data_IF_430618146746
#
_entry.id   IF_430618146746
#
_cell.length_a   1.000
_cell.length_b   1.000
_cell.length_c   1.000
_cell.angle_alpha   90.00
_cell.angle_beta   90.00
_cell.angle_gamma   90.00
#
_symmetry.space_group_name_H-M   'P 1'
#
loop_
_entity.id
_entity.type
_entity.pdbx_description
1 polymer ?
#
# COMPACT_ATOMS: atom_id res chain seq x y z
N UNK A 1 23.40 -5.22 5.97
CA UNK A 1 22.58 -5.04 6.89
C UNK A 1 21.29 -5.09 6.83
N UNK A 2 20.37 -5.83 6.08
CA UNK A 2 18.93 -5.78 5.42
C UNK A 2 18.14 -6.38 6.23
N UNK A 3 18.27 -6.63 8.01
CA UNK A 3 17.56 -7.50 8.71
C UNK A 3 16.36 -6.45 9.69
N UNK A 4 16.90 -5.44 9.68
CA UNK A 4 16.05 -4.02 10.73
C UNK A 4 14.66 -4.28 10.70
N UNK A 5 14.11 -3.98 9.64
CA UNK A 5 12.58 -3.65 9.38
C UNK A 5 11.83 -4.32 10.20
N UNK A 6 11.74 -5.90 9.09
CA UNK A 6 11.08 -7.21 9.76
C UNK A 6 11.41 -7.42 11.21
N UNK A 7 12.28 -7.71 11.77
CA UNK A 7 12.75 -7.92 13.16
C UNK A 7 12.04 -6.53 14.25
N UNK A 8 11.71 -5.24 13.89
CA UNK A 8 11.39 -4.63 14.28
C UNK A 8 9.80 -4.48 14.45
N UNK A 9 9.49 -4.23 12.86
CA UNK A 9 7.88 -4.76 13.40
C UNK A 9 7.12 -5.72 13.77
N UNK A 10 7.99 -7.17 13.70
CA UNK A 10 7.77 -8.23 14.49
C UNK A 10 8.07 -8.34 16.15
N UNK A 11 8.69 -7.62 16.70
CA UNK A 11 8.79 -6.60 17.83
C UNK A 11 7.64 -6.18 18.38
N UNK A 12 7.43 -5.26 17.67
CA UNK A 12 6.10 -4.37 17.55
C UNK A 12 4.58 -4.88 18.05
N UNK A 13 4.67 -6.18 17.29
CA UNK A 13 3.60 -6.55 17.14
C UNK A 13 3.59 -7.63 18.70
N UNK A 14 4.62 -8.53 18.92
CA UNK A 14 4.59 -9.64 19.92
C UNK A 14 4.68 -8.73 21.32
N UNK A 15 4.82 -7.42 21.65
CA UNK A 15 4.78 -6.66 22.53
C UNK A 15 3.25 -6.06 22.95
N UNK A 16 2.60 -6.62 21.88
CA UNK A 16 1.22 -6.33 21.90
C UNK A 16 0.43 -7.42 22.69
N UNK A 17 0.77 -8.47 22.45
CA UNK A 17 0.62 -9.84 22.71
C UNK A 17 0.18 -9.71 24.55
N UNK A 18 -0.69 -10.98 25.31
CA UNK A 18 -0.75 -11.08 26.50
C UNK A 18 0.34 -11.65 26.85
N UNK A 19 0.43 -11.55 28.15
CA UNK A 19 1.92 -12.46 29.16
C UNK A 19 2.27 -13.61 28.52
N UNK A 20 1.29 -14.50 28.60
CA UNK A 20 1.59 -16.06 28.26
C UNK A 20 1.72 -16.40 26.49
N UNK A 21 0.94 -15.23 25.60
CA UNK A 21 1.25 -15.51 24.14
C UNK A 21 2.44 -14.79 24.12
N UNK A 22 3.52 -14.28 24.63
CA UNK A 22 4.93 -13.74 24.55
C UNK A 22 6.19 -14.70 24.88
N UNK A 23 5.45 -15.61 25.95
CA UNK A 23 6.22 -16.31 26.61
C UNK A 23 6.54 -17.78 25.25
N UNK A 24 5.21 -18.12 24.54
CA UNK A 24 5.04 -19.03 23.76
C UNK A 24 5.89 -18.73 22.59
N UNK A 25 5.79 -17.50 21.87
CA UNK A 25 5.96 -16.96 20.64
C UNK A 25 7.93 -16.89 20.99
N UNK A 26 8.37 -16.55 22.56
CA UNK A 26 10.20 -17.13 21.83
C UNK A 26 10.64 -17.88 22.19
N UNK A 27 9.50 -18.52 22.32
CA UNK A 27 10.36 -20.52 22.24
C UNK A 27 10.13 -20.74 21.25
N UNK A 28 9.41 -20.11 20.13
CA UNK A 28 9.14 -20.91 18.65
C UNK A 28 10.16 -20.53 17.84
N UNK A 29 11.53 -21.55 17.32
CA UNK A 29 12.65 -21.18 16.61
C UNK A 29 11.95 -20.54 15.13
N UNK A 30 12.76 -19.16 14.49
CA UNK A 30 12.56 -18.21 13.61
C UNK A 30 11.55 -19.09 12.40
N UNK A 31 12.33 -20.52 12.25
CA UNK A 31 11.53 -20.70 11.02
C UNK A 31 10.24 -21.51 11.37
N UNK A 32 10.03 -21.26 12.48
CA UNK A 32 8.41 -22.43 12.68
C UNK A 32 7.16 -21.21 13.40
N UNK A 33 7.43 -19.85 13.35
CA UNK A 33 6.94 -19.03 13.77
C UNK A 33 5.38 -19.38 12.99
N UNK A 34 4.13 -19.45 13.85
CA UNK A 34 2.90 -19.39 13.13
C UNK A 34 2.87 -18.01 12.14
N UNK A 35 2.49 -18.29 11.17
CA UNK A 35 2.17 -16.90 10.06
C UNK A 35 0.87 -16.97 10.72
N UNK A 36 0.23 -15.62 11.16
CA UNK A 36 -1.16 -15.61 11.87
C UNK A 36 -1.91 -15.48 10.14
N UNK A 37 -3.08 -16.62 10.38
CA UNK A 37 -3.78 -17.03 9.41
C UNK A 37 -4.50 -16.12 8.45
N UNK A 38 -4.78 -14.64 9.05
CA UNK A 38 -5.26 -13.66 8.65
C UNK A 38 -3.78 -12.91 7.56
N UNK A 39 -2.62 -13.13 7.96
CA UNK A 39 -1.72 -12.90 6.59
C UNK A 39 -1.21 -13.45 5.46
N UNK A 40 -1.81 -14.80 5.86
CA UNK A 40 -1.98 -15.86 4.41
C UNK A 40 -3.73 -15.47 3.72
N UNK A 41 -4.43 -14.85 3.91
CA UNK A 41 -5.09 -14.20 3.16
C UNK A 41 -4.69 -12.85 2.38
N UNK A 42 -3.74 -12.06 3.16
CA UNK A 42 -2.48 -11.19 2.77
C UNK A 42 -1.27 -11.54 2.09
N UNK A 43 -0.87 -12.55 2.39
CA UNK A 43 0.08 -12.70 1.37
C UNK A 43 0.12 -13.35 -0.38
N UNK A 44 -1.25 -13.44 -0.49
CA UNK A 44 -2.10 -13.21 -1.71
C UNK A 44 -2.21 -11.81 -2.53
N UNK A 45 -2.26 -10.71 -1.72
CA UNK A 45 -2.77 -9.81 -2.01
C UNK A 45 -1.39 -9.31 -2.40
N UNK A 46 -1.43 -9.41 -3.65
CA UNK A 46 0.19 -8.81 -4.12
C UNK A 46 0.80 -7.21 -3.78
N UNK A 47 2.17 -7.98 -3.13
CA UNK A 47 2.71 -6.92 -2.47
C UNK A 47 4.02 -7.20 -3.52
N UNK A 48 4.15 -6.40 -4.73
CA UNK A 48 5.39 -6.05 -5.46
C UNK A 48 6.59 -6.22 -4.27
N UNK A 49 6.83 -7.10 -4.40
CA UNK A 49 8.45 -7.48 -3.13
C UNK A 49 8.69 -8.79 -2.88
N UNK A 50 7.69 -9.62 -3.33
CA UNK A 50 8.81 -11.37 -3.26
C UNK A 50 8.46 -11.55 -4.84
N UNK A 51 8.94 -10.74 -5.40
CA UNK A 51 9.42 -10.86 -6.78
C UNK A 51 10.82 -11.77 -6.65
N UNK A 52 10.44 -13.36 -7.37
CA UNK A 52 11.68 -13.59 -7.49
C UNK A 52 12.62 -12.48 -8.54
N UNK A 53 13.96 -12.95 -7.34
CA UNK A 53 14.95 -11.74 -8.34
C UNK A 53 15.33 -11.87 -9.66
N UNK A 54 14.57 -12.80 -10.45
CA UNK A 54 14.61 -12.40 -12.06
C UNK A 54 13.64 -12.13 -12.13
N UNK A 55 11.95 -11.94 -11.71
CA UNK A 55 11.24 -11.37 -12.16
C UNK A 55 11.04 -9.86 -12.88
N UNK A 56 11.78 -9.70 -13.24
CA UNK A 56 11.80 -7.78 -14.04
C UNK A 56 10.91 -7.79 -14.80
N UNK A 57 9.99 -6.82 -14.95
CA UNK A 57 8.73 -6.36 -15.49
C UNK A 57 9.57 -5.62 -16.89
N UNK A 58 9.49 -6.67 -17.58
CA UNK A 58 9.89 -6.77 -18.96
C UNK A 58 9.18 -5.96 -19.96
N UNK A 59 7.92 -5.62 -19.73
CA UNK A 59 7.06 -4.67 -20.57
C UNK A 59 5.75 -3.79 -19.70
N UNK A 60 5.99 -2.54 -20.46
CA UNK A 60 5.08 -1.77 -20.22
C UNK A 60 2.85 -2.30 -19.77
N UNK A 61 2.88 -3.46 -20.77
CA UNK A 61 1.66 -3.85 -20.47
C UNK A 61 1.68 -4.94 -19.47
N UNK A 62 2.25 -5.76 -19.38
CA UNK A 62 2.45 -6.45 -17.89
C UNK A 62 2.34 -5.68 -16.62
N UNK A 63 3.20 -4.47 -16.67
CA UNK A 63 2.89 -3.61 -15.54
C UNK A 63 1.81 -2.49 -15.44
N UNK A 64 1.55 -2.23 -16.65
CA UNK A 64 -0.29 -1.60 -16.52
C UNK A 64 -0.98 -3.07 -15.82
N UNK A 65 -0.95 -4.01 -16.12
CA UNK A 65 -2.09 -5.69 -15.56
C UNK A 65 -1.40 -5.30 -14.23
N UNK A 66 -0.47 -5.28 -13.76
CA UNK A 66 -0.54 -5.35 -12.30
C UNK A 66 -0.89 -4.37 -11.76
N UNK A 67 -0.77 -3.15 -12.27
CA UNK A 67 -0.92 -1.85 -11.33
C UNK A 67 -2.59 -1.91 -11.39
N UNK A 68 -3.42 -2.32 -12.56
CA UNK A 68 -4.81 -2.26 -12.06
C UNK A 68 -4.79 -2.87 -10.82
N UNK A 69 -4.53 -4.08 -10.99
CA UNK A 69 -4.93 -5.02 -9.43
C UNK A 69 -4.68 -4.00 -8.28
N UNK A 70 -3.23 -3.73 -8.18
CA UNK A 70 -2.71 -3.06 -7.42
C UNK A 70 -3.28 -0.91 -7.04
N UNK A 71 -4.33 -0.98 -7.88
CA UNK A 71 -4.69 0.56 -8.13
C UNK A 71 -6.03 0.07 -7.48
N UNK A 72 -7.17 -0.83 -7.26
CA UNK A 72 -7.87 -1.53 -7.01
C UNK A 72 -7.59 -1.89 -4.78
N UNK A 73 -6.99 -2.45 -4.69
CA UNK A 73 -6.08 -2.96 -2.92
C UNK A 73 -5.36 -1.79 -2.83
N UNK A 74 -4.81 -0.86 -3.27
CA UNK A 74 -4.44 0.47 -3.10
C UNK A 74 -5.48 1.09 -2.52
N UNK A 75 -6.61 1.29 -3.58
CA UNK A 75 -7.79 2.18 -3.79
C UNK A 75 -8.80 1.75 -2.18
N UNK A 76 -8.63 0.89 -1.57
CA UNK A 76 -9.20 -0.17 -0.71
C UNK A 76 -8.73 0.23 0.54
N UNK A 77 -7.30 0.34 0.76
CA UNK A 77 -6.29 0.49 1.80
C UNK A 77 -6.22 1.91 1.98
N UNK A 78 -6.45 2.86 1.55
CA UNK A 78 -6.17 4.40 1.66
C UNK A 78 -7.09 4.74 2.60
N UNK A 79 -8.26 3.96 2.62
CA UNK A 79 -9.70 4.38 3.44
C UNK A 79 -9.16 4.01 4.77
N UNK A 80 -8.93 3.02 4.58
CA UNK A 80 -8.61 2.07 6.56
C UNK A 80 -7.33 2.95 7.18
N UNK A 81 -6.48 3.27 5.97
CA UNK A 81 -5.20 4.19 6.61
C UNK A 81 -5.56 5.56 6.92
N UNK A 82 -6.50 6.55 6.48
CA UNK A 82 -6.51 7.58 6.55
C UNK A 82 -7.57 7.63 7.94
N UNK A 83 -8.55 6.45 7.67
CA UNK A 83 -9.33 6.24 9.34
C UNK A 83 -8.66 6.46 10.39
N UNK A 84 -7.66 5.68 10.62
CA UNK A 84 -6.35 5.36 11.44
C UNK A 84 -5.23 6.69 12.00
N UNK A 85 -5.07 7.23 10.44
CA UNK A 85 -4.43 8.47 10.88
C UNK A 85 -4.92 10.13 10.67
N UNK A 86 -6.68 10.07 10.83
CA UNK A 86 -7.40 11.38 10.65
C UNK A 86 -7.01 12.06 9.20
N UNK A 87 -6.84 11.31 8.29
CA UNK A 87 -6.60 11.46 6.74
C UNK A 87 -7.81 11.90 5.78
N UNK A 88 -7.37 13.26 5.23
CA UNK A 88 -8.26 13.09 4.30
C UNK A 88 -8.26 13.44 2.33
N UNK A 89 -9.29 13.37 2.21
CA UNK A 89 -9.49 13.31 0.46
C UNK A 89 -10.19 14.57 0.28
N UNK A 90 -9.68 14.94 -1.06
CA UNK A 90 -10.51 16.36 -1.92
C UNK A 90 -11.78 15.63 -2.38
N UNK A 91 -12.72 16.53 -2.20
CA UNK A 91 -13.93 16.39 -2.83
C UNK A 91 -14.20 16.83 -3.78
N UNK A 92 -14.65 16.23 -5.61
CA UNK A 92 -14.76 16.49 -7.11
C UNK A 92 -15.19 17.76 -7.50
N UNK A 93 -15.73 18.16 -6.64
CA UNK A 93 -16.99 19.43 -7.27
C UNK A 93 -16.24 20.54 -6.04
N UNK A 94 -15.28 20.45 -5.26
CA UNK A 94 -14.96 21.30 -4.72
C UNK A 94 -13.01 21.47 -4.23
N UNK A 95 -12.75 22.07 -4.44
CA UNK A 95 -11.38 21.80 -3.70
C UNK A 95 -11.17 22.02 -2.63
N UNK A 96 -12.06 21.85 -1.44
CA UNK A 96 -12.05 21.16 0.13
C UNK A 96 -11.47 19.84 0.08
N UNK A 97 -10.89 19.34 1.50
CA UNK A 97 -10.39 17.76 1.74
C UNK A 97 -11.39 18.29 3.42
N UNK A 98 -11.89 16.90 2.79
CA UNK A 98 -13.01 16.32 4.15
C UNK A 98 -11.83 15.38 4.46
N UNK A 99 -12.17 15.18 6.10
CA UNK A 99 -11.46 13.83 6.61
C UNK A 99 -12.73 13.00 6.69
N UNK A 100 -11.52 11.49 6.44
CA UNK A 100 -12.35 10.63 6.24
C UNK A 100 -12.97 9.82 6.96
N UNK A 101 -13.16 10.39 8.61
CA UNK A 101 -14.06 10.18 9.40
C UNK A 101 -15.61 10.89 9.52
N UNK A 102 -15.15 12.03 8.80
CA UNK A 102 -16.19 12.66 8.93
C UNK A 102 -17.74 11.93 7.88
N UNK A 103 -16.87 11.81 6.78
CA UNK A 103 -17.84 10.98 5.36
C UNK A 103 -18.29 9.73 5.19
N UNK A 104 -17.29 8.80 6.27
CA UNK A 104 -17.65 7.97 6.49
C UNK A 104 -19.13 6.81 6.21
N UNK A 105 -19.38 6.52 5.48
CA UNK A 105 -20.74 6.50 5.64
C UNK A 105 -21.97 6.84 4.86
N UNK A 106 -21.31 8.01 4.67
CA UNK A 106 -22.39 9.01 4.19
C UNK A 106 -22.41 8.80 2.43
N UNK A 107 -23.61 9.31 2.23
CA UNK A 107 -23.51 9.74 0.05
C UNK A 107 -22.44 10.28 -0.60
N UNK A 108 -22.00 11.14 0.17
CA UNK A 108 -20.63 12.25 0.00
C UNK A 108 -19.34 11.51 -0.38
N UNK A 109 -19.10 10.07 -0.42
CA UNK A 109 -18.32 9.13 -0.40
C UNK A 109 -18.20 9.24 -2.23
N UNK A 110 -19.47 9.51 -3.05
CA UNK A 110 -18.98 9.15 -3.67
C UNK A 110 -18.98 10.27 -4.51
N UNK A 111 -18.59 11.58 -4.03
CA UNK A 111 -17.62 13.00 -4.21
C UNK A 111 -16.45 12.85 -4.11
N UNK A 112 -15.88 12.02 -3.24
CA UNK A 112 -14.54 11.77 -3.13
C UNK A 112 -13.57 11.53 -4.51
N UNK A 113 -12.70 12.65 -4.64
CA UNK A 113 -11.34 12.40 -5.75
C UNK A 113 -10.92 11.34 -5.74
N UNK A 114 -10.77 10.06 -6.25
CA UNK A 114 -9.86 9.28 -6.55
C UNK A 114 -9.03 9.50 -7.68
N UNK A 115 -7.39 9.52 -7.27
CA UNK A 115 -6.51 9.51 -8.69
C UNK A 115 -7.21 8.47 -9.58
N UNK A 116 -6.98 8.75 -10.96
CA UNK A 116 -7.00 7.43 -11.72
C UNK A 116 -5.72 7.11 -11.90
N UNK A 117 -5.35 5.86 -12.64
CA UNK A 117 -4.38 5.35 -13.22
C UNK A 117 -3.50 6.10 -14.13
N UNK A 118 -2.36 6.54 -14.41
CA UNK A 118 -1.63 6.86 -15.11
C UNK A 118 -2.31 6.73 -16.29
N UNK A 119 -2.48 7.76 -17.16
CA UNK A 119 -2.86 7.42 -18.61
C UNK A 119 -1.52 6.60 -19.96
N UNK A 120 -1.50 5.64 -20.28
CA UNK A 120 -0.59 5.16 -20.79
C UNK A 120 0.36 5.87 -22.00
N UNK A 121 -0.25 6.54 -22.65
CA UNK A 121 0.83 7.53 -23.71
C UNK A 121 1.91 8.28 -22.24
N UNK A 122 1.26 8.98 -20.97
CA UNK A 122 1.64 9.53 -20.05
C UNK A 122 2.55 8.37 -19.79
N UNK A 123 2.47 7.33 -19.46
CA UNK A 123 3.57 6.36 -18.83
C UNK A 123 4.88 6.16 -19.93
N UNK A 124 4.21 5.75 -20.89
CA UNK A 124 5.24 5.75 -22.44
C UNK A 124 6.51 6.83 -22.67
N UNK A 125 5.52 8.42 -22.47
CA UNK A 125 6.42 10.08 -22.43
C UNK A 125 7.32 9.77 -21.50
N UNK A 126 7.10 9.43 -20.34
CA UNK A 126 8.27 9.18 -18.75
C UNK A 126 8.92 8.00 -19.09
N UNK A 127 8.83 6.80 -19.52
CA UNK A 127 9.20 5.89 -19.07
C UNK A 127 10.56 6.29 -20.34
N UNK A 128 10.21 6.66 -22.21
CA UNK A 128 11.50 6.99 -22.84
C UNK A 128 12.21 8.38 -22.32
N UNK A 129 11.59 9.35 -21.37
CA UNK A 129 12.28 10.23 -21.24
C UNK A 129 13.03 10.17 -19.88
N UNK A 130 13.06 9.31 -19.07
CA UNK A 130 13.50 9.29 -17.35
C UNK A 130 14.05 8.08 -17.20
N UNK A 131 13.52 7.24 -17.55
CA UNK A 131 13.81 5.64 -17.34
C UNK A 131 14.69 4.72 -18.19
N UNK A 132 14.98 5.15 -19.14
CA UNK A 132 16.26 4.53 -20.13
C UNK A 132 15.27 3.61 -21.01
N UNK A 133 13.98 3.37 -20.75
CA UNK A 133 12.84 2.25 -21.54
C UNK A 133 13.10 1.44 -20.68
N UNK A 134 13.93 1.28 -19.41
CA UNK A 134 13.21 0.34 -18.16
C UNK A 134 11.85 0.82 -17.34
N UNK A 135 10.83 -0.06 -17.77
CA UNK A 135 9.26 -0.26 -17.56
C UNK A 135 9.42 -0.46 -15.73
N UNK A 136 10.47 -1.05 -15.20
CA UNK A 136 10.33 -1.59 -13.95
C UNK A 136 10.78 -0.62 -13.06
N UNK A 137 11.21 0.71 -13.28
CA UNK A 137 11.26 1.62 -12.74
C UNK A 137 10.13 2.92 -12.66
N UNK A 138 9.14 2.20 -13.22
CA UNK A 138 8.06 3.11 -13.42
C UNK A 138 7.28 2.97 -12.48
N UNK A 139 7.48 3.61 -11.03
CA UNK A 139 6.57 3.07 -9.51
C UNK A 139 5.33 3.96 -9.72
N UNK A 140 5.37 4.61 -10.58
CA UNK A 140 3.67 6.24 -10.62
C UNK A 140 2.69 5.99 -10.99
N UNK A 141 2.38 4.69 -11.50
CA UNK A 141 1.34 3.76 -12.37
C UNK A 141 0.08 4.51 -11.91
N UNK A 142 -0.01 3.80 -10.78
CA UNK A 142 -1.01 4.05 -9.67
C UNK A 142 -0.57 4.85 -8.61
N UNK A 143 -1.13 5.16 -8.04
CA UNK A 143 -0.86 6.76 -7.20
C UNK A 143 -2.24 6.99 -6.38
N UNK A 144 -2.59 7.10 -5.02
CA UNK A 144 -2.89 7.24 -4.46
C UNK A 144 -2.76 8.88 -3.42
N UNK A 145 -3.46 9.50 -2.83
CA UNK A 145 -3.23 10.32 -2.12
C UNK A 145 -4.05 10.39 -1.19
N UNK A 146 -3.00 10.68 0.03
CA UNK A 146 -4.19 11.33 1.62
C UNK A 146 -3.68 12.06 1.94
N UNK A 147 -4.29 12.64 2.65
CA UNK A 147 -3.66 14.69 3.23
C UNK A 147 -3.93 14.43 5.16
N UNK A 148 -2.82 15.02 5.32
CA UNK A 148 -2.79 14.85 7.02
C UNK A 148 -2.74 16.21 7.34
N UNK A 149 -3.47 17.13 8.81
CA UNK A 149 -3.62 18.56 8.68
C UNK A 149 -2.56 18.53 9.50
N UNK A 150 -1.65 17.36 10.19
CA UNK A 150 -0.53 17.88 11.19
C UNK A 150 0.39 16.07 10.82
N UNK A 151 2.01 16.44 10.54
CA UNK A 151 2.46 15.47 10.82
C UNK A 151 3.25 15.69 12.05
N UNK A 152 2.96 14.35 12.87
CA UNK A 152 3.69 14.48 14.15
C UNK A 152 4.97 13.48 13.83
N UNK A 153 6.13 13.78 14.02
CA UNK A 153 7.26 12.59 13.75
C UNK A 153 7.12 11.75 14.90
#
# INVERSE_FOLDING_TARGET
>A
GKHSWCQQYNHMLVSKLPPKQRADYARVPAKNIPVNPMLHEVEHVFVPGRADKNSKVSSINQLYASAAIAHLLVASRIKVWAEGGDGMFCLKAAAEFVKWNDVKGDPSMDHIHMVPMKRFGRAIEKLLRSYAKDPSLLMDISRHLIVFATISD
#
